data_IF_298976344572
#
_entry.id   IF_298976344572
#
_cell.length_a   1.000
_cell.length_b   1.000
_cell.length_c   1.000
_cell.angle_alpha   90.00
_cell.angle_beta   90.00
_cell.angle_gamma   90.00
#
_symmetry.space_group_name_H-M   'P 1'
#
loop_
_entity.id
_entity.type
_entity.pdbx_description
1 polymer ?
#
# COMPACT_ATOMS: atom_id res chain seq x y z
N UNK A 1 -21.41 13.49 -8.98
CA UNK A 1 -20.44 15.20 -8.96
C UNK A 1 -19.12 15.16 -8.91
N UNK A 2 -18.88 16.42 -9.32
CA UNK A 2 -17.27 16.70 -9.73
C UNK A 2 -16.91 17.99 -8.86
N UNK A 3 -16.33 17.86 -8.05
CA UNK A 3 -15.70 19.23 -7.50
C UNK A 3 -14.25 19.54 -7.59
N UNK A 4 -13.75 20.18 -8.51
CA UNK A 4 -12.64 21.07 -9.34
C UNK A 4 -11.31 20.59 -8.45
N UNK A 5 -10.67 20.40 -9.54
CA UNK A 5 -8.83 20.05 -9.39
C UNK A 5 -8.36 20.62 -8.75
N UNK A 6 -8.24 19.41 -7.19
CA UNK A 6 -7.21 19.49 -5.86
C UNK A 6 -5.71 18.85 -6.98
N UNK A 7 -4.71 19.34 -7.32
CA UNK A 7 -3.77 18.41 -7.45
C UNK A 7 -3.14 17.39 -6.92
N UNK A 8 -3.24 16.16 -7.06
CA UNK A 8 -2.49 15.37 -6.46
C UNK A 8 -1.68 15.01 -5.89
N UNK A 9 -1.33 15.98 -4.57
CA UNK A 9 -0.25 15.31 -3.89
C UNK A 9 0.20 14.07 -3.86
N UNK A 10 1.10 13.34 -4.41
CA UNK A 10 2.24 12.28 -3.89
C UNK A 10 1.66 11.08 -3.79
N UNK A 11 1.45 10.59 -4.69
CA UNK A 11 0.58 8.99 -4.83
C UNK A 11 1.23 8.04 -3.86
N UNK A 12 0.16 7.48 -3.17
CA UNK A 12 0.56 5.98 -2.83
C UNK A 12 -0.78 4.99 -2.99
N UNK A 13 -0.36 4.02 -4.13
CA UNK A 13 -1.52 2.78 -4.79
C UNK A 13 -1.39 1.86 -3.60
N UNK A 14 -2.75 2.21 -2.69
CA UNK A 14 -3.30 0.56 -2.30
C UNK A 14 -4.05 0.22 -3.11
N UNK A 15 -4.67 -0.85 -2.61
CA UNK A 15 -5.76 -1.75 -3.45
C UNK A 15 -6.90 -2.09 -2.31
N UNK A 16 -8.17 -2.07 -3.00
CA UNK A 16 -9.15 -2.89 -2.31
C UNK A 16 -8.84 -4.20 -2.70
N UNK A 17 -8.87 -4.86 -1.48
CA UNK A 17 -8.74 -6.33 -1.31
C UNK A 17 -10.22 -6.99 -1.14
N UNK A 18 -10.16 -8.70 -1.82
CA UNK A 18 -10.92 -9.45 -1.99
C UNK A 18 -12.06 -9.53 -1.07
N UNK A 19 -11.64 -9.04 0.69
CA UNK A 19 -12.39 -8.94 1.95
C UNK A 19 -12.69 -8.01 2.25
N UNK A 20 -13.03 -6.70 1.17
CA UNK A 20 -13.19 -5.71 0.96
C UNK A 20 -12.63 -4.41 1.93
N UNK A 21 -11.47 -4.47 2.24
CA UNK A 21 -10.26 -4.17 3.19
C UNK A 21 -9.13 -3.45 2.64
N UNK A 22 -8.71 -1.78 2.73
CA UNK A 22 -7.81 -1.55 2.17
C UNK A 22 -6.44 -1.98 2.47
N UNK A 23 -5.67 -2.50 1.70
CA UNK A 23 -4.23 -2.67 1.84
C UNK A 23 -3.13 -2.19 0.90
N UNK A 24 -1.71 -2.58 0.98
CA UNK A 24 -0.63 -2.26 0.42
C UNK A 24 -1.23 -3.43 -0.35
N UNK A 25 -0.16 -3.37 -2.08
CA UNK A 25 0.43 -4.27 -2.71
C UNK A 25 1.53 -4.92 -1.73
N UNK A 26 1.26 -6.82 -1.87
CA UNK A 26 2.36 -7.52 -1.53
C UNK A 26 1.42 -8.54 -0.98
N UNK A 27 2.20 -9.73 -0.36
CA UNK A 27 1.53 -11.54 0.26
C UNK A 27 2.76 -11.88 1.03
N UNK A 28 2.73 -12.77 0.76
CA UNK A 28 3.51 -13.82 2.06
C UNK A 28 4.40 -14.22 1.04
N UNK A 29 5.68 -14.13 1.92
CA UNK A 29 6.89 -14.95 1.17
C UNK A 29 7.32 -16.46 1.50
N UNK A 30 7.46 -17.43 0.39
CA UNK A 30 7.60 -18.42 0.64
C UNK A 30 8.97 -18.98 1.64
N UNK A 31 8.43 -19.88 2.30
CA UNK A 31 9.71 -20.41 2.86
C UNK A 31 11.02 -20.64 1.96
N UNK A 32 12.21 -19.67 2.94
CA UNK A 32 13.55 -19.57 2.38
C UNK A 32 13.45 -18.63 1.04
N UNK A 33 12.79 -17.68 0.39
CA UNK A 33 12.62 -17.21 -0.56
C UNK A 33 12.86 -15.67 0.45
N UNK A 34 13.68 -14.94 -0.46
CA UNK A 34 14.40 -13.26 -0.18
C UNK A 34 13.35 -12.70 -0.14
N UNK A 35 13.04 -11.57 0.91
CA UNK A 35 11.93 -10.69 1.09
C UNK A 35 11.81 -9.98 -0.11
N UNK A 36 13.23 -9.04 -0.74
CA UNK A 36 12.66 -8.62 -2.04
C UNK A 36 12.33 -9.47 -3.46
N UNK A 37 12.13 -10.58 -3.08
CA UNK A 37 11.98 -11.33 -4.44
C UNK A 37 10.90 -11.90 -4.27
N UNK A 38 10.11 -12.38 -2.93
CA UNK A 38 9.18 -12.73 -2.66
C UNK A 38 7.75 -11.20 -3.22
N UNK A 39 8.47 -9.97 -2.69
CA UNK A 39 7.71 -8.62 -2.67
C UNK A 39 8.12 -8.49 -4.19
N UNK A 40 8.77 -9.19 -4.96
CA UNK A 40 8.68 -8.56 -6.65
C UNK A 40 7.87 -9.28 -7.45
N UNK A 41 7.56 -10.38 -6.56
CA UNK A 41 6.84 -11.42 -7.06
C UNK A 41 5.35 -11.64 -7.57
N UNK A 42 4.84 -11.59 -5.57
CA UNK A 42 3.61 -10.37 -5.57
C UNK A 42 3.31 -9.40 -6.48
N UNK A 43 4.01 -8.34 -6.12
CA UNK A 43 3.84 -7.06 -7.34
C UNK A 43 3.06 -7.37 -8.63
N UNK A 44 4.03 -8.35 -9.13
CA UNK A 44 3.76 -8.27 -10.91
C UNK A 44 2.54 -9.61 -10.81
N UNK A 45 2.03 -9.80 -9.88
CA UNK A 45 0.71 -10.94 -9.61
C UNK A 45 -0.18 -9.89 -9.89
N UNK A 46 -0.34 -8.96 -8.74
CA UNK A 46 -1.63 -7.91 -8.05
C UNK A 46 -1.44 -6.64 -9.52
N UNK A 47 -0.33 -6.18 -9.51
CA UNK A 47 -0.03 -4.62 -10.67
C UNK A 47 -0.28 -4.72 -11.81
N UNK A 48 0.28 -6.59 -12.11
CA UNK A 48 0.74 -6.84 -13.73
C UNK A 48 2.31 -6.01 -14.65
N UNK A 49 2.11 -6.83 -15.77
CA UNK A 49 3.61 -6.90 -16.36
C UNK A 49 4.83 -5.50 -15.87
N UNK A 50 3.93 -4.36 -15.42
CA UNK A 50 4.52 -2.70 -15.71
C UNK A 50 5.66 -3.00 -14.02
N UNK A 51 4.94 -3.50 -12.79
CA UNK A 51 5.42 -4.18 -12.12
C UNK A 51 6.91 -4.79 -12.39
N UNK A 52 7.01 -5.45 -13.48
CA UNK A 52 8.71 -6.00 -13.53
C UNK A 52 9.90 -4.78 -13.54
N UNK A 53 9.63 -3.70 -13.69
CA UNK A 53 10.24 -2.37 -13.50
C UNK A 53 10.92 -1.90 -11.85
N UNK A 54 9.93 -2.60 -11.41
CA UNK A 54 9.92 -2.30 -9.63
C UNK A 54 10.87 -3.02 -9.18
N UNK A 55 12.36 -3.25 -9.44
CA UNK A 55 13.33 -3.63 -8.79
C UNK A 55 13.68 -3.19 -7.19
N UNK A 56 13.15 -4.15 -6.40
CA UNK A 56 13.25 -3.74 -4.83
C UNK A 56 15.19 -3.79 -4.23
N UNK A 57 15.28 -3.03 -3.16
CA UNK A 57 16.12 -3.24 -2.51
C UNK A 57 16.25 -2.80 -1.72
N UNK A 58 17.42 -3.25 -0.42
CA UNK A 58 17.28 -2.96 1.10
C UNK A 58 17.45 -1.61 1.50
N UNK A 59 17.54 -0.57 0.90
CA UNK A 59 17.53 0.51 0.97
C UNK A 59 15.80 0.93 1.06
N UNK A 60 14.92 0.00 0.30
CA UNK A 60 13.38 0.55 0.04
C UNK A 60 12.96 -0.02 1.46
N UNK A 61 12.99 -1.10 2.39
CA UNK A 61 12.85 -1.57 3.69
C UNK A 61 12.74 -0.58 4.47
N UNK A 62 11.52 -0.39 5.06
CA UNK A 62 11.31 1.01 6.50
C UNK A 62 11.00 0.35 7.95
N UNK A 63 11.06 -1.17 7.87
CA UNK A 63 10.22 -1.91 9.21
C UNK A 63 9.60 -2.94 9.10
N UNK A 64 9.95 -3.75 10.17
CA UNK A 64 9.26 -4.94 10.37
C UNK A 64 8.14 -4.86 11.61
N UNK A 65 6.71 -5.61 11.39
CA UNK A 65 6.05 -5.35 12.78
C UNK A 65 5.61 -6.68 12.80
N UNK A 66 6.08 -7.44 14.18
CA UNK A 66 5.90 -8.85 14.47
C UNK A 66 4.19 -8.86 15.23
N UNK A 67 3.34 -9.77 14.48
CA UNK A 67 2.42 -10.40 15.14
C UNK A 67 2.08 -11.56 15.98
N UNK A 68 1.67 -11.18 17.37
CA UNK A 68 1.77 -12.64 17.98
C UNK A 68 1.12 -13.58 17.62
N UNK A 69 1.09 -14.80 18.04
CA UNK A 69 -0.17 -16.31 17.43
C UNK A 69 -1.22 -15.37 17.73
N UNK A 70 -2.32 -15.53 17.14
CA UNK A 70 -3.38 -16.05 17.44
C UNK A 70 -4.19 -14.18 17.03
N UNK A 71 -3.53 -13.02 17.07
CA UNK A 71 -4.05 -11.98 15.84
C UNK A 71 -4.49 -12.24 14.59
N UNK A 72 -5.57 -13.08 14.07
CA UNK A 72 -6.13 -13.23 12.77
C UNK A 72 -5.13 -14.33 11.98
N UNK A 73 -5.82 -15.65 12.61
CA UNK A 73 -5.43 -16.85 11.23
C UNK A 73 -4.93 -17.21 11.11
N UNK A 74 -3.09 -17.55 11.51
CA UNK A 74 -2.05 -18.01 11.39
C UNK A 74 -1.61 -18.40 12.77
N UNK A 75 -1.51 -20.10 12.26
CA UNK A 75 -0.31 -20.94 13.80
C UNK A 75 0.71 -20.47 14.03
N UNK A 76 1.52 -19.59 13.43
CA UNK A 76 3.31 -19.33 13.32
C UNK A 76 3.67 -18.43 13.95
N UNK A 77 2.55 -17.32 14.31
CA UNK A 77 2.79 -15.78 14.37
C UNK A 77 2.89 -14.82 12.47
N UNK A 78 2.83 -13.49 12.67
CA UNK A 78 3.34 -13.30 10.88
C UNK A 78 4.31 -12.20 11.35
N UNK A 79 4.95 -11.30 10.85
CA UNK A 79 5.77 -10.60 10.38
C UNK A 79 5.65 -9.86 9.29
N UNK A 80 4.66 -8.52 9.12
CA UNK A 80 4.62 -7.62 8.32
C UNK A 80 6.02 -6.44 8.09
N UNK A 81 6.52 -6.69 6.89
CA UNK A 81 7.44 -6.07 5.98
C UNK A 81 6.98 -4.72 4.98
N UNK A 82 7.42 -3.26 5.26
CA UNK A 82 6.97 -2.59 4.60
C UNK A 82 7.82 -2.04 3.69
N UNK A 83 7.83 -1.63 2.34
CA UNK A 83 9.09 -1.53 1.63
C UNK A 83 8.27 -0.29 0.72
N UNK A 84 9.13 1.14 1.01
CA UNK A 84 8.99 2.63 0.88
C UNK A 84 9.79 2.94 -1.03
N UNK A 85 9.21 2.99 -2.04
CA UNK A 85 9.79 3.10 -2.97
C UNK A 85 9.04 4.59 -3.89
N UNK A 86 9.96 5.63 -4.27
CA UNK A 86 9.44 6.85 -5.31
C UNK A 86 9.27 6.09 -6.41
N UNK A 87 8.19 6.43 -7.36
CA UNK A 87 7.71 6.38 -8.48
C UNK A 87 8.11 7.67 -9.44
N UNK A 88 8.43 7.58 -10.60
CA UNK A 88 7.86 8.64 -11.35
C UNK A 88 6.43 8.45 -11.87
N UNK A 89 5.51 9.62 -12.12
CA UNK A 89 3.96 9.36 -12.37
C UNK A 89 3.81 8.61 -13.70
N UNK A 90 4.58 8.68 -14.69
CA UNK A 90 4.37 7.69 -15.51
C UNK A 90 4.43 6.21 -15.51
N UNK A 91 5.20 5.94 -15.04
CA UNK A 91 5.76 4.53 -14.02
C UNK A 91 4.42 4.00 -13.09
N UNK A 92 3.88 5.08 -12.03
CA UNK A 92 2.74 5.03 -11.32
C UNK A 92 1.36 4.78 -12.46
N UNK A 93 1.38 5.34 -13.73
CA UNK A 93 0.17 5.10 -14.25
C UNK A 93 0.32 4.52 -15.21
N UNK A 94 1.61 3.53 -15.42
CA UNK A 94 1.95 2.27 -15.77
C UNK A 94 1.66 1.26 -14.83
N UNK A 95 1.47 1.62 -13.95
CA UNK A 95 0.92 0.23 -12.77
C UNK A 95 -0.60 0.26 -12.94
N UNK A 96 -1.38 1.44 -12.73
CA UNK A 96 -2.70 1.41 -13.15
C UNK A 96 -3.25 1.14 -14.11
N UNK A 97 -3.00 1.16 -15.10
CA UNK A 97 -3.33 0.82 -16.16
C UNK A 97 -2.96 -0.92 -16.14
N UNK A 98 -2.06 -1.24 -15.81
CA UNK A 98 -1.39 -2.58 -15.73
C UNK A 98 -2.27 -3.54 -14.89
N UNK A 99 -2.60 -3.04 -13.57
CA UNK A 99 -3.40 -3.65 -12.36
C UNK A 99 -4.96 -4.09 -12.70
N UNK A 100 -5.89 -3.38 -13.56
CA UNK A 100 -6.50 -3.73 -14.30
C UNK A 100 -6.51 -5.27 -14.95
N UNK A 101 -5.39 -5.60 -15.22
CA UNK A 101 -5.42 -6.64 -16.48
C UNK A 101 -4.27 -7.73 -15.70
N UNK A 102 -3.95 -7.51 -14.38
CA UNK A 102 -2.87 -8.17 -13.75
C UNK A 102 -3.63 -9.67 -13.34
N UNK A 103 -2.73 -10.38 -13.09
CA UNK A 103 -3.39 -12.14 -12.42
C UNK A 103 -4.55 -11.78 -11.56
N UNK A 104 -3.84 -11.84 -10.48
CA UNK A 104 -4.98 -11.30 -9.28
C UNK A 104 -6.10 -10.14 -9.26
N UNK A 105 -6.41 -9.53 -11.14
CA UNK A 105 -7.85 -8.40 -10.27
C UNK A 105 -8.81 -9.14 -10.64
N UNK A 106 -9.62 -8.86 -9.89
CA UNK A 106 -11.00 -9.05 -9.56
C UNK A 106 -10.79 -10.78 -8.67
N UNK A 107 -9.86 -11.10 -8.37
CA UNK A 107 -9.86 -12.51 -7.50
C UNK A 107 -9.11 -11.92 -6.33
N UNK A 108 -7.97 -11.55 -6.14
CA UNK A 108 -7.22 -11.14 -4.50
C UNK A 108 -7.50 -9.67 -4.56
N UNK A 109 -7.15 -9.12 -5.88
CA UNK A 109 -7.33 -7.41 -5.83
C UNK A 109 -8.70 -6.98 -6.71
N UNK A 110 -9.65 -6.48 -6.34
CA UNK A 110 -10.54 -5.24 -6.64
C UNK A 110 -10.44 -4.13 -7.26
N UNK A 111 -9.28 -3.82 -6.94
CA UNK A 111 -8.56 -2.77 -7.93
C UNK A 111 -7.83 -1.58 -7.01
N UNK A 112 -6.88 -0.57 -7.98
CA UNK A 112 -5.93 0.18 -7.18
C UNK A 112 -6.55 1.50 -7.28
N UNK A 113 -6.15 2.10 -5.75
CA UNK A 113 -6.56 3.57 -5.43
C UNK A 113 -5.69 3.90 -5.05
N UNK A 114 -5.60 5.48 -5.54
CA UNK A 114 -4.79 6.71 -4.94
C UNK A 114 -5.33 7.20 -3.74
N UNK A 115 -4.07 6.85 -2.90
CA UNK A 115 -5.22 7.38 -1.22
C UNK A 115 -4.70 9.37 -1.48
N UNK A 116 -5.97 9.89 -1.00
CA UNK A 116 -6.88 11.30 -1.43
C UNK A 116 -5.29 11.87 -0.21
N UNK A 117 -4.47 12.72 -0.61
CA UNK A 117 -3.98 13.42 0.17
C UNK A 117 -4.97 14.68 0.66
N UNK A 118 -4.46 15.44 1.89
CA UNK A 118 -5.01 16.69 2.09
C UNK A 118 -6.05 16.73 2.89
N UNK A 119 -7.44 17.45 2.08
CA UNK A 119 -8.41 17.06 2.89
C UNK A 119 -9.31 15.71 2.73
N UNK A 120 -8.97 15.58 1.91
CA UNK A 120 -9.93 13.79 1.75
C UNK A 120 -9.09 12.98 2.44
N UNK A 121 -7.80 12.98 3.00
CA UNK A 121 -7.21 12.03 3.99
C UNK A 121 -7.96 11.24 5.20
N UNK A 122 -8.54 12.26 5.95
CA UNK A 122 -9.38 11.88 7.20
C UNK A 122 -10.86 11.28 6.67
N UNK A 123 -11.01 11.35 6.17
CA UNK A 123 -12.33 10.62 5.37
C UNK A 123 -11.70 9.10 4.44
N UNK A 124 -10.60 9.34 4.08
CA UNK A 124 -10.20 7.89 3.78
C UNK A 124 -9.52 7.03 4.60
N UNK A 125 -9.08 7.46 5.82
CA UNK A 125 -9.28 7.01 7.00
C UNK A 125 -9.88 6.36 8.05
N UNK A 126 -11.02 6.71 7.30
CA UNK A 126 -12.30 6.12 8.03
C UNK A 126 -12.74 4.66 7.21
N UNK A 127 -11.88 4.29 6.16
CA UNK A 127 -12.43 2.99 5.40
C UNK A 127 -11.71 1.75 6.47
N UNK A 128 -12.26 0.60 6.24
CA UNK A 128 -11.25 -0.21 6.51
C UNK A 128 -10.27 -1.12 6.17
N UNK A 129 -8.90 -1.51 7.32
CA UNK A 129 -7.56 -1.76 6.38
C UNK A 129 -6.89 -2.97 6.85
N UNK A 130 -6.71 -3.96 5.99
CA UNK A 130 -5.92 -5.02 6.64
C UNK A 130 -4.83 -4.81 7.34
N UNK A 131 -4.77 -5.23 8.33
CA UNK A 131 -4.02 -5.61 9.38
C UNK A 131 -3.52 -4.49 10.01
N UNK A 132 -1.86 -3.70 9.86
CA UNK A 132 -1.28 -2.60 10.12
C UNK A 132 -0.90 -1.56 8.77
N UNK A 133 -1.91 -1.61 7.50
CA UNK A 133 -1.81 -0.86 6.76
C UNK A 133 -1.82 0.94 6.92
N UNK A 134 -3.04 0.70 7.67
CA UNK A 134 -3.38 2.26 8.49
C UNK A 134 -2.71 2.57 9.07
N UNK A 135 -1.80 2.03 10.11
CA UNK A 135 -0.81 2.48 10.89
C UNK A 135 0.61 3.16 9.71
N UNK A 136 0.54 1.83 8.63
CA UNK A 136 1.47 1.72 8.42
C UNK A 136 2.16 2.99 7.32
N UNK A 137 1.00 3.29 6.69
CA UNK A 137 0.59 4.03 5.98
C UNK A 137 0.78 5.45 6.64
N UNK A 138 -0.29 5.87 7.66
CA UNK A 138 0.33 7.01 8.46
C UNK A 138 1.71 7.07 9.04
N UNK A 139 2.51 6.08 9.32
CA UNK A 139 4.05 6.28 9.54
C UNK A 139 4.85 6.30 8.40
N UNK A 140 4.24 6.44 7.38
CA UNK A 140 5.05 6.67 5.44
C UNK A 140 4.99 8.15 5.91
N UNK A 141 3.94 8.52 6.14
CA UNK A 141 3.55 10.36 5.41
C UNK A 141 4.61 10.88 5.56
N UNK A 142 4.99 11.41 6.63
CA UNK A 142 6.22 12.26 6.86
C UNK A 142 7.40 11.80 6.61
N UNK A 143 7.56 10.73 6.31
CA UNK A 143 9.24 10.13 5.26
C UNK A 143 8.78 10.98 3.94
N UNK A 144 7.50 10.96 3.15
CA UNK A 144 7.03 11.57 1.91
C UNK A 144 6.99 13.06 1.62
N UNK A 145 7.41 13.91 2.76
CA UNK A 145 7.48 15.13 2.66
C UNK A 145 6.21 15.10 2.28
N UNK A 146 4.94 14.61 2.53
CA UNK A 146 3.44 15.17 2.49
C UNK A 146 3.04 16.25 3.68
N UNK A 147 3.58 15.70 4.46
CA UNK A 147 2.92 16.90 5.97
C UNK A 147 3.77 17.98 6.11
N UNK A 148 2.92 18.92 5.91
CA UNK A 148 3.22 20.40 6.14
C UNK A 148 2.55 20.93 7.53
N UNK A 149 3.46 21.84 8.33
CA UNK A 149 3.40 21.81 9.59
C UNK A 149 1.83 22.93 9.41
N UNK A 150 1.01 22.24 10.47
CA UNK A 150 -0.59 22.35 10.13
C UNK A 150 -1.80 21.41 10.27
N UNK A 151 -1.15 20.71 10.18
CA UNK A 151 -2.39 19.09 9.59
C UNK A 151 -2.47 18.58 10.76
N UNK A 152 -2.17 18.34 11.94
CA UNK A 152 -2.86 18.14 13.43
C UNK A 152 -3.65 18.81 14.32
N UNK A 153 -4.96 19.36 14.23
CA UNK A 153 -5.77 19.44 14.75
C UNK A 153 -6.84 18.75 13.97
N UNK A 154 -7.26 17.84 14.76
CA UNK A 154 -8.74 16.65 14.15
C UNK A 154 -8.73 15.22 14.39
N UNK A 155 -7.49 14.27 13.97
CA UNK A 155 -7.03 13.33 13.57
C UNK A 155 -7.03 12.56 15.31
N UNK A 156 -8.13 12.85 16.48
CA UNK A 156 -8.04 12.20 17.23
C UNK A 156 -8.55 10.94 16.92
N UNK A 157 -7.65 9.53 17.16
CA UNK A 157 -7.79 8.05 17.69
C UNK A 157 -8.81 7.98 18.31
N UNK A 158 -10.03 7.16 17.90
CA UNK A 158 -10.73 6.77 19.36
C UNK A 158 -9.71 6.11 20.28
#
# INVERSE_FOLDING_TARGET
CLWGAVKPLRLQPMQLRFDGRFGFPGGLAEPGEPLEAALERELREELGPAAAALRLRPRHHRGARAWPRGGAGSDGGLVTHLYVRRLRLDELEALERGGARAPEHGLEVQGLVRVPLGVGLPAFLQNRFAGDAREQLLGALPALGVWGEGGVKGLQTP
#
